data_IF_421839218823
#
_entry.id   IF_421839218823
#
_cell.length_a   1.000
_cell.length_b   1.000
_cell.length_c   1.000
_cell.angle_alpha   90.00
_cell.angle_beta   90.00
_cell.angle_gamma   90.00
#
_symmetry.space_group_name_H-M   'P 1'
#
loop_
_entity.id
_entity.type
_entity.pdbx_description
1 polymer ?
#
# COMPACT_ATOMS: atom_id res chain seq x y z
N UNK A 1 -41.79 -20.10 -60.05
CA UNK A 1 -40.69 -19.23 -59.33
C UNK A 1 -39.41 -19.84 -59.07
N UNK A 2 -38.60 -19.30 -59.51
CA UNK A 2 -36.87 -19.95 -59.62
C UNK A 2 -36.26 -19.82 -58.09
N UNK A 3 -35.15 -20.99 -58.23
CA UNK A 3 -34.31 -20.32 -56.96
C UNK A 3 -33.30 -20.23 -57.28
N UNK A 4 -32.24 -19.85 -56.41
CA UNK A 4 -30.96 -19.21 -56.69
C UNK A 4 -30.39 -19.78 -54.80
N UNK A 5 -29.15 -20.38 -54.76
CA UNK A 5 -28.12 -20.83 -53.66
C UNK A 5 -27.08 -19.48 -54.07
N UNK A 6 -25.98 -19.57 -52.44
CA UNK A 6 -25.22 -19.15 -52.23
C UNK A 6 -25.01 -18.32 -51.48
N UNK A 7 -23.93 -17.89 -51.01
CA UNK A 7 -22.33 -18.85 -50.81
C UNK A 7 -21.97 -18.21 -49.31
N UNK A 8 -21.47 -18.49 -48.31
CA UNK A 8 -20.73 -18.30 -46.79
C UNK A 8 -19.28 -17.87 -47.36
N UNK A 9 -19.40 -16.45 -46.98
CA UNK A 9 -18.30 -15.46 -46.13
C UNK A 9 -17.55 -15.63 -45.39
N UNK A 10 -16.44 -16.64 -45.54
CA UNK A 10 -16.08 -16.55 -44.23
C UNK A 10 -14.02 -16.08 -44.51
N UNK A 11 -14.39 -15.03 -43.72
CA UNK A 11 -13.38 -14.10 -43.67
C UNK A 11 -13.05 -13.84 -42.05
N UNK A 12 -11.79 -13.72 -41.64
CA UNK A 12 -11.28 -12.97 -40.41
C UNK A 12 -10.81 -14.56 -39.90
N UNK A 13 -9.71 -14.41 -38.97
CA UNK A 13 -8.19 -13.42 -38.90
C UNK A 13 -7.07 -14.34 -38.42
N UNK A 14 -6.02 -13.99 -39.28
CA UNK A 14 -5.13 -14.29 -38.59
C UNK A 14 -4.40 -14.40 -37.01
N UNK A 15 -4.23 -15.55 -36.91
CA UNK A 15 -3.70 -16.43 -35.39
C UNK A 15 -2.15 -15.72 -35.28
N UNK A 16 -2.00 -14.23 -35.06
CA UNK A 16 -0.73 -13.02 -34.30
C UNK A 16 -0.57 -14.32 -32.87
N UNK A 17 0.46 -14.70 -32.78
CA UNK A 17 1.14 -15.32 -32.14
C UNK A 17 1.88 -13.98 -30.90
N UNK A 18 1.39 -13.81 -30.10
CA UNK A 18 1.44 -12.67 -29.36
C UNK A 18 1.98 -14.09 -28.45
N UNK A 19 3.72 -13.47 -28.41
CA UNK A 19 4.63 -14.12 -27.49
C UNK A 19 4.27 -13.70 -26.55
N UNK A 20 3.69 -14.30 -25.73
CA UNK A 20 3.96 -14.04 -24.13
C UNK A 20 5.12 -13.83 -23.81
N UNK A 21 5.49 -12.61 -23.17
CA UNK A 21 6.81 -12.29 -22.61
C UNK A 21 6.87 -12.89 -21.27
N UNK A 22 7.08 -13.88 -21.34
CA UNK A 22 8.15 -14.76 -19.89
C UNK A 22 8.21 -13.92 -19.05
N UNK A 23 7.81 -13.69 -17.91
CA UNK A 23 8.07 -12.58 -16.94
C UNK A 23 9.48 -13.77 -16.47
N UNK A 24 10.76 -12.89 -16.91
CA UNK A 24 12.04 -13.81 -16.35
C UNK A 24 11.82 -13.17 -14.52
N UNK A 25 12.21 -14.35 -14.01
CA UNK A 25 12.08 -14.25 -12.96
C UNK A 25 13.51 -13.06 -12.45
N UNK A 26 13.22 -11.62 -11.70
CA UNK A 26 14.18 -11.12 -11.25
C UNK A 26 15.84 -11.90 -11.16
N UNK A 27 17.11 -11.18 -11.19
CA UNK A 27 18.36 -11.89 -11.21
C UNK A 27 18.71 -12.88 -9.73
N UNK A 28 18.57 -13.82 -10.29
CA UNK A 28 19.27 -15.04 -8.96
C UNK A 28 20.01 -14.12 -7.92
N UNK A 29 21.05 -12.56 -8.13
CA UNK A 29 21.48 -12.54 -7.25
C UNK A 29 20.68 -11.61 -6.05
N UNK A 30 19.74 -10.52 -7.00
CA UNK A 30 18.60 -9.94 -5.92
C UNK A 30 17.87 -11.28 -5.11
N UNK A 31 17.33 -11.93 -5.98
CA UNK A 31 16.74 -12.81 -4.89
C UNK A 31 17.18 -13.17 -3.45
N UNK A 32 18.44 -13.75 -3.68
CA UNK A 32 19.35 -14.21 -2.88
C UNK A 32 19.73 -13.08 -1.70
N UNK A 33 19.75 -11.91 -2.35
CA UNK A 33 20.09 -10.52 -1.61
C UNK A 33 18.74 -10.23 -0.60
N UNK A 34 17.62 -10.38 -1.56
CA UNK A 34 16.28 -10.30 -0.47
C UNK A 34 16.56 -11.05 0.66
N UNK A 35 16.27 -12.00 0.41
CA UNK A 35 15.90 -13.34 1.15
C UNK A 35 17.30 -13.26 2.32
N UNK A 36 18.19 -12.86 2.20
CA UNK A 36 19.38 -13.29 3.01
C UNK A 36 19.34 -11.49 3.98
N UNK A 37 18.80 -10.33 3.72
CA UNK A 37 18.37 -8.84 4.38
C UNK A 37 16.96 -9.33 4.93
N UNK A 38 16.21 -10.13 4.96
CA UNK A 38 14.79 -10.37 5.52
C UNK A 38 15.48 -11.84 6.32
N UNK A 39 16.12 -12.42 6.38
CA UNK A 39 16.97 -13.73 7.28
C UNK A 39 17.55 -12.69 8.43
N UNK A 40 18.34 -11.50 8.16
CA UNK A 40 19.06 -10.74 8.81
C UNK A 40 17.79 -10.58 10.29
N UNK A 41 16.71 -10.10 9.93
CA UNK A 41 15.52 -9.52 10.69
C UNK A 41 15.09 -10.64 11.74
N UNK A 42 15.10 -11.82 11.17
CA UNK A 42 14.62 -12.88 11.65
C UNK A 42 16.20 -13.35 12.61
N UNK A 43 17.41 -12.80 12.60
CA UNK A 43 18.51 -13.52 13.07
C UNK A 43 18.27 -12.01 14.10
N UNK A 44 18.08 -11.19 14.14
CA UNK A 44 17.75 -10.09 15.06
C UNK A 44 16.74 -10.39 16.20
N UNK A 45 15.91 -11.13 16.23
CA UNK A 45 15.18 -11.42 16.72
C UNK A 45 13.94 -11.16 16.65
N UNK A 46 13.27 -11.04 15.46
CA UNK A 46 12.30 -10.57 15.14
C UNK A 46 11.53 -12.37 14.56
N UNK A 47 9.76 -12.81 15.12
CA UNK A 47 9.66 -14.20 14.52
C UNK A 47 9.31 -14.48 13.12
N UNK A 48 9.39 -13.06 12.34
CA UNK A 48 9.24 -14.03 10.73
C UNK A 48 9.58 -12.50 10.24
N UNK A 49 9.77 -12.43 8.83
CA UNK A 49 10.16 -11.17 7.85
C UNK A 49 9.42 -11.61 6.49
N UNK A 50 8.72 -10.31 5.48
CA UNK A 50 8.27 -11.05 4.76
C UNK A 50 8.78 -10.05 3.79
N UNK A 51 9.37 -9.68 2.11
CA UNK A 51 9.61 -8.61 2.09
C UNK A 51 9.44 -8.92 0.15
N UNK A 52 9.19 -8.26 -0.29
CA UNK A 52 9.09 -8.28 -1.99
C UNK A 52 9.89 -7.17 -2.90
N UNK A 53 10.38 -7.71 -3.76
CA UNK A 53 10.49 -6.21 -4.83
C UNK A 53 10.06 -6.52 -6.64
N UNK A 54 9.71 -5.79 -6.88
CA UNK A 54 9.05 -5.50 -7.99
C UNK A 54 10.19 -4.44 -8.83
N UNK A 55 11.04 -4.72 -10.70
CA UNK A 55 11.75 -4.08 -10.76
C UNK A 55 10.80 -3.21 -12.20
N UNK A 56 11.56 -2.19 -12.66
CA UNK A 56 11.01 -1.56 -13.44
C UNK A 56 10.55 -2.05 -14.57
N UNK A 57 10.84 -3.49 -14.94
CA UNK A 57 10.37 -4.08 -15.80
C UNK A 57 9.03 -5.10 -15.70
N UNK A 58 8.67 -4.80 -14.31
CA UNK A 58 7.46 -5.32 -13.77
C UNK A 58 7.52 -6.58 -13.16
N UNK A 59 9.33 -7.50 -13.20
CA UNK A 59 9.62 -8.41 -13.01
C UNK A 59 9.61 -8.61 -11.20
N UNK A 60 9.20 -9.76 -10.24
CA UNK A 60 8.88 -10.02 -9.08
C UNK A 60 9.75 -10.66 -8.17
N UNK A 61 10.39 -10.33 -6.82
CA UNK A 61 10.69 -11.11 -5.96
C UNK A 61 9.82 -11.16 -4.75
N UNK A 62 9.53 -12.34 -4.25
CA UNK A 62 9.26 -12.49 -2.48
C UNK A 62 9.93 -13.44 -2.33
N UNK A 63 10.11 -13.15 -0.71
CA UNK A 63 10.69 -14.15 0.00
C UNK A 63 9.61 -13.86 1.33
N UNK A 64 9.71 -15.04 2.26
CA UNK A 64 8.78 -15.41 3.32
C UNK A 64 10.22 -15.94 4.52
N UNK A 65 10.33 -15.68 5.51
CA UNK A 65 10.97 -16.27 6.17
C UNK A 65 11.14 -16.49 7.71
N UNK A 66 11.72 -17.00 8.73
CA UNK A 66 10.88 -17.72 9.83
C UNK A 66 10.08 -18.43 10.72
N UNK A 67 9.66 -17.83 11.46
CA UNK A 67 7.60 -18.41 11.23
C UNK A 67 6.78 -17.23 11.90
N UNK A 68 5.90 -17.65 10.95
CA UNK A 68 4.39 -17.10 10.72
C UNK A 68 3.43 -17.13 12.47
N UNK A 69 3.82 -18.69 13.16
CA UNK A 69 3.46 -19.45 14.63
C UNK A 69 4.27 -19.13 15.07
N UNK A 70 4.35 -18.30 15.98
CA UNK A 70 5.61 -19.37 17.44
C UNK A 70 4.63 -20.53 17.90
N UNK A 71 3.60 -20.80 18.04
CA UNK A 71 3.44 -22.19 18.51
C UNK A 71 3.17 -23.46 17.49
N UNK A 72 2.90 -23.27 16.39
CA UNK A 72 2.82 -24.57 15.34
C UNK A 72 4.41 -24.39 14.79
N UNK A 73 5.28 -23.31 14.78
CA UNK A 73 6.44 -23.24 13.91
C UNK A 73 6.71 -23.13 12.77
N UNK A 74 5.25 -22.91 12.59
CA UNK A 74 5.08 -22.68 10.90
C UNK A 74 5.72 -21.60 10.40
N UNK A 75 6.17 -21.90 8.87
CA UNK A 75 6.70 -20.67 8.08
C UNK A 75 5.35 -19.78 7.66
N UNK A 76 5.72 -18.24 7.76
CA UNK A 76 4.34 -17.62 7.29
C UNK A 76 4.33 -17.85 5.51
N UNK A 77 3.27 -17.68 5.30
CA UNK A 77 2.61 -17.69 3.47
C UNK A 77 3.53 -16.51 2.93
N UNK A 78 3.68 -17.10 1.50
CA UNK A 78 4.81 -15.52 1.25
C UNK A 78 3.42 -14.56 0.49
N UNK A 79 2.10 -14.48 0.47
CA UNK A 79 1.33 -13.79 0.39
C UNK A 79 0.73 -13.45 1.82
N UNK A 80 0.77 -13.71 2.85
CA UNK A 80 0.56 -13.59 4.39
C UNK A 80 0.34 -12.28 4.52
N UNK A 81 -0.86 -11.68 5.02
CA UNK A 81 -1.42 -10.49 5.58
C UNK A 81 -0.56 -10.16 6.82
N UNK A 82 -0.39 -8.84 7.13
CA UNK A 82 0.36 -8.02 8.14
C UNK A 82 -0.84 -6.66 8.33
N UNK A 83 -0.74 -6.27 9.63
CA UNK A 83 -1.15 -4.89 9.86
C UNK A 83 -0.29 -4.01 9.71
N UNK A 84 -0.52 -3.08 8.68
CA UNK A 84 0.50 -2.24 8.01
C UNK A 84 1.12 -1.18 9.01
N UNK A 85 0.21 -0.61 9.83
CA UNK A 85 0.25 0.43 10.95
C UNK A 85 0.44 1.68 9.94
N UNK A 86 1.31 3.05 10.76
CA UNK A 86 1.58 4.01 10.10
C UNK A 86 1.77 4.29 8.70
N UNK A 87 1.59 3.22 7.67
CA UNK A 87 1.68 3.14 6.46
C UNK A 87 0.06 3.47 5.85
N UNK A 88 -0.65 3.42 6.74
CA UNK A 88 -2.50 3.35 6.88
C UNK A 88 -2.42 4.98 6.13
N UNK A 89 -1.48 6.10 6.49
CA UNK A 89 -1.47 7.29 6.41
C UNK A 89 -1.33 7.86 5.16
N UNK A 90 -0.62 7.44 4.35
CA UNK A 90 -0.49 7.41 3.06
C UNK A 90 -2.00 7.03 2.05
N UNK A 91 -2.66 6.11 2.89
CA UNK A 91 -4.02 5.90 2.11
C UNK A 91 -5.00 7.23 2.81
N UNK A 92 -5.01 7.35 3.93
CA UNK A 92 -5.47 8.56 4.28
C UNK A 92 -5.65 9.79 3.88
N UNK A 93 -4.06 9.82 3.41
CA UNK A 93 -3.66 11.30 2.76
C UNK A 93 -4.32 11.15 1.06
N UNK A 94 -4.02 10.07 0.48
CA UNK A 94 -4.89 9.77 -1.05
C UNK A 94 -6.02 10.54 -0.98
N UNK A 95 -6.89 9.67 -0.21
CA UNK A 95 -8.48 10.20 -0.04
C UNK A 95 -8.72 11.37 0.07
N UNK A 96 -7.86 12.19 0.96
CA UNK A 96 -8.14 13.65 1.38
C UNK A 96 -7.28 14.42 0.05
N UNK A 97 -5.99 14.00 -0.57
CA UNK A 97 -6.15 14.52 -2.08
C UNK A 97 -7.11 14.55 -3.14
N UNK A 98 -7.83 13.46 -2.78
CA UNK A 98 -9.17 13.37 -3.91
C UNK A 98 -10.02 14.62 -3.49
N UNK A 99 -10.65 14.47 -2.42
CA UNK A 99 -11.84 15.21 -1.67
C UNK A 99 -11.03 16.92 -2.08
N UNK A 100 -9.56 17.09 -1.91
CA UNK A 100 -9.05 18.51 -2.25
C UNK A 100 -9.01 18.46 -3.96
N UNK A 101 -8.95 17.65 -4.54
CA UNK A 101 -9.40 17.87 -6.42
C UNK A 101 -10.53 17.93 -6.69
N UNK A 102 -11.70 17.43 -5.81
CA UNK A 102 -13.29 17.77 -5.99
C UNK A 102 -13.95 18.97 -5.60
N UNK A 103 -12.44 19.78 -4.80
CA UNK A 103 -12.84 20.96 -4.37
C UNK A 103 -14.22 20.82 -2.77
N UNK A 104 -13.97 19.51 -2.30
CA UNK A 104 -14.50 19.15 -1.08
C UNK A 104 -13.66 19.52 -0.03
N UNK A 105 -12.41 19.89 -0.23
CA UNK A 105 -11.40 20.09 1.26
C UNK A 105 -10.20 21.04 0.86
N UNK A 106 -10.16 22.31 1.55
CA UNK A 106 -8.81 22.76 0.97
C UNK A 106 -7.68 22.42 1.97
N UNK A 107 -6.50 22.64 1.38
CA UNK A 107 -5.34 22.07 2.13
C UNK A 107 -4.73 23.19 3.24
N UNK A 108 -5.43 24.68 2.89
CA UNK A 108 -4.77 25.48 4.01
C UNK A 108 -5.65 26.11 4.06
N UNK A 109 -7.35 25.73 4.16
CA UNK A 109 -8.74 25.68 5.14
C UNK A 109 -7.93 24.97 6.58
N UNK A 110 -8.71 25.93 7.43
CA UNK A 110 -8.76 25.70 8.84
C UNK A 110 -9.58 24.33 9.36
N UNK A 111 -9.26 23.40 10.04
CA UNK A 111 -9.95 21.94 10.24
C UNK A 111 -11.52 22.47 10.92
N UNK A 112 -11.40 23.45 11.57
CA UNK A 112 -12.54 24.00 12.25
C UNK A 112 -13.27 24.21 11.19
N UNK A 113 -13.13 24.50 9.99
CA UNK A 113 -14.06 24.56 9.14
C UNK A 113 -14.94 23.17 8.48
N UNK A 114 -14.57 22.08 9.03
CA UNK A 114 -14.72 20.65 8.85
C UNK A 114 -15.66 20.02 9.65
N UNK A 115 -14.79 20.29 11.33
CA UNK A 115 -15.08 19.82 12.28
C UNK A 115 -15.31 20.84 13.38
N UNK A 116 -16.37 21.55 13.68
CA UNK A 116 -16.87 22.84 14.24
C UNK A 116 -16.81 22.48 15.77
N UNK A 117 -16.09 22.61 16.30
CA UNK A 117 -16.00 22.44 18.61
C UNK A 117 -15.77 21.31 18.40
N UNK A 118 -14.96 20.22 17.48
CA UNK A 118 -14.99 18.88 18.13
C UNK A 118 -13.26 19.09 18.52
N UNK A 119 -12.78 19.90 18.01
CA UNK A 119 -10.62 19.99 18.14
C UNK A 119 -10.99 21.11 19.55
N UNK A 120 -10.15 20.80 20.45
CA UNK A 120 -10.17 21.60 21.64
C UNK A 120 -9.75 20.69 22.51
N UNK A 121 -8.86 21.67 23.47
CA UNK A 121 -7.70 21.57 24.79
C UNK A 121 -6.84 22.89 25.09
N UNK A 122 -6.28 22.84 26.12
CA UNK A 122 -5.25 23.73 26.24
C UNK A 122 -4.41 24.04 25.25
N UNK A 123 -4.14 25.33 24.90
CA UNK A 123 -3.37 25.96 24.19
C UNK A 123 -3.80 25.52 22.39
N UNK A 124 -4.99 25.00 22.29
CA UNK A 124 -5.29 24.09 21.36
C UNK A 124 -6.24 25.28 20.42
N UNK A 125 -5.70 25.73 19.54
CA UNK A 125 -6.87 27.08 18.85
C UNK A 125 -7.29 25.85 17.00
N UNK A 126 -8.29 25.54 17.10
CA UNK A 126 -8.77 24.61 15.42
C UNK A 126 -9.19 25.72 14.72
N UNK A 127 -9.03 27.21 14.46
CA UNK A 127 -9.24 27.96 13.79
C UNK A 127 -7.91 28.25 13.25
N UNK A 128 -6.66 27.76 13.83
CA UNK A 128 -5.36 28.35 13.20
C UNK A 128 -5.03 26.63 12.06
N UNK A 129 -5.08 25.67 12.92
CA UNK A 129 -4.44 23.93 12.68
C UNK A 129 -5.30 24.43 11.17
N UNK A 130 -4.43 23.79 9.73
CA UNK A 130 -5.00 23.64 8.83
C UNK A 130 -4.89 21.98 8.37
N UNK A 131 -5.42 21.67 7.28
CA UNK A 131 -5.74 20.34 6.58
C UNK A 131 -4.23 19.94 6.45
N UNK A 132 -3.63 20.80 5.51
CA UNK A 132 -2.21 20.72 5.43
C UNK A 132 -0.38 20.05 6.20
N UNK A 133 -1.15 21.14 7.92
CA UNK A 133 -0.85 20.98 8.88
C UNK A 133 -0.96 19.09 9.97
N UNK A 134 -2.18 19.10 9.43
CA UNK A 134 -2.58 17.20 10.22
C UNK A 134 -1.61 16.73 9.01
N UNK A 135 -2.02 16.87 7.61
CA UNK A 135 -0.75 15.71 7.12
C UNK A 135 0.47 15.65 7.18
N UNK A 136 0.84 16.93 7.35
CA UNK A 136 2.41 16.79 7.36
C UNK A 136 2.51 16.79 9.04
N UNK A 137 2.42 16.56 9.64
CA UNK A 137 2.52 16.46 11.09
C UNK A 137 3.16 17.98 11.61
N UNK A 138 2.30 19.02 11.37
CA UNK A 138 2.95 20.27 12.01
C UNK A 138 1.65 21.48 12.56
N UNK A 139 0.65 20.30 12.85
CA UNK A 139 -0.47 21.24 13.59
C UNK A 139 0.28 21.35 14.65
N UNK A 140 0.72 20.74 15.81
CA UNK A 140 1.34 20.82 17.10
C UNK A 140 0.01 20.12 17.67
N UNK A 141 -0.61 19.48 17.66
CA UNK A 141 -1.50 18.58 18.16
C UNK A 141 -0.79 17.43 18.94
N UNK A 142 -1.10 17.45 20.34
CA UNK A 142 -0.06 16.41 20.87
C UNK A 142 -0.27 14.75 20.80
N UNK A 143 0.69 14.33 20.78
CA UNK A 143 0.36 12.34 20.27
C UNK A 143 -0.28 11.71 21.54
N UNK A 144 -1.61 11.39 21.20
CA UNK A 144 -2.19 10.44 22.36
C UNK A 144 -1.85 9.48 22.52
N UNK A 145 -1.12 8.88 21.82
CA UNK A 145 -0.43 7.70 22.40
C UNK A 145 0.93 7.91 23.49
N UNK A 146 1.34 9.04 23.86
CA UNK A 146 2.19 9.07 24.71
C UNK A 146 1.88 9.25 25.82
N UNK A 147 0.33 9.67 26.19
CA UNK A 147 -0.41 9.66 27.26
C UNK A 147 -0.59 7.67 27.62
N UNK A 148 -0.97 7.51 26.46
CA UNK A 148 -1.31 5.60 27.02
C UNK A 148 -0.21 5.25 27.22
N UNK A 149 1.05 5.35 26.99
CA UNK A 149 2.48 4.32 27.06
C UNK A 149 3.18 5.48 27.99
N UNK A 150 2.88 6.56 28.78
CA UNK A 150 4.04 7.37 29.58
C UNK A 150 3.67 7.12 31.02
N UNK A 151 2.20 6.26 30.99
CA UNK A 151 1.44 5.96 32.27
C UNK A 151 1.75 4.23 32.79
N UNK A 152 2.70 3.68 32.02
CA UNK A 152 3.69 2.35 32.84
C UNK A 152 4.34 2.57 33.13
#
# INVERSE_FOLDING_TARGET
MCRVLAVPLVAAIALGAAGGAASAAPSKGEAESLKSRAQGLVDAGYPAALAAVTDSKGESAGVAVGKGSLETGQAPPLDGEVRIGSNTKTFVAVVVMQMVQEGKVGLDEPIETYLPGLIKGEGIDASKITVRQLLQHTSGLPEYTDYYFSSN
#
